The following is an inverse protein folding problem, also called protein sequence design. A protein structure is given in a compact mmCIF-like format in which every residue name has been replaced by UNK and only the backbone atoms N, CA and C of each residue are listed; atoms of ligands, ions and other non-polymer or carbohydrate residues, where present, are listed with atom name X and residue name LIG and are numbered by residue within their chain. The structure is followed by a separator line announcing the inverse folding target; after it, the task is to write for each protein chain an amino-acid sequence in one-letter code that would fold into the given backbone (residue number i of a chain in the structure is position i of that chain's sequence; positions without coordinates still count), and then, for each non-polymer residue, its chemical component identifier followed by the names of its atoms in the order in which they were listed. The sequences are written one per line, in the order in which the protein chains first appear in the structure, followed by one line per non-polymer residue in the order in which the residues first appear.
data_IF_922386888520
#
_entry.id   IF_922386888520
#
_cell.length_a   1.000
_cell.length_b   1.000
_cell.length_c   1.000
_cell.angle_alpha   90.00
_cell.angle_beta   90.00
_cell.angle_gamma   90.00
#
_symmetry.space_group_name_H-M   'P 1'
#
loop_
_entity.id
_entity.type
_entity.pdbx_description
1 polymer ?
#
# COMPACT_ATOMS: atom_id res chain seq x y z
N UNK A 1 2.89 -33.28 -1.65
CA UNK A 1 1.37 -32.83 -0.83
C UNK A 1 0.72 -31.42 -0.94
N UNK A 2 -0.72 -31.82 -1.78
CA UNK A 2 -1.47 -30.59 -2.20
C UNK A 2 -1.79 -30.75 -1.06
N UNK A 3 -1.73 -29.07 -0.81
CA UNK A 3 -2.48 -28.21 0.39
C UNK A 3 -3.19 -26.42 -0.22
N UNK A 4 -4.13 -26.50 0.57
CA UNK A 4 -4.28 -25.40 0.39
C UNK A 4 -3.94 -23.80 1.40
N UNK A 5 -3.93 -22.89 0.99
CA UNK A 5 -3.39 -21.84 1.59
C UNK A 5 -4.69 -21.84 2.51
N UNK A 6 -4.61 -21.07 4.37
CA UNK A 6 -5.67 -20.57 4.75
C UNK A 6 -6.45 -19.13 4.11
N UNK A 7 -7.93 -18.77 4.33
CA UNK A 7 -8.45 -17.42 4.29
C UNK A 7 -7.74 -16.95 5.17
N UNK A 8 -7.40 -15.61 4.51
CA UNK A 8 -6.57 -14.41 5.02
C UNK A 8 -7.48 -13.42 4.60
N UNK A 9 -7.74 -12.22 5.71
CA UNK A 9 -8.33 -11.26 5.10
C UNK A 9 -7.27 -9.64 5.68
N UNK A 10 -7.01 -8.87 4.72
CA UNK A 10 -6.09 -7.87 4.37
C UNK A 10 -6.59 -6.86 4.66
N UNK A 11 -6.16 -5.76 5.03
CA UNK A 11 -6.26 -4.28 5.18
C UNK A 11 -6.03 -3.51 3.33
N UNK A 12 -6.66 -3.15 3.01
CA UNK A 12 -5.93 -1.91 1.67
C UNK A 12 -7.13 -1.21 1.45
N UNK A 13 -5.72 -0.27 0.95
CA UNK A 13 -6.62 1.45 0.33
C UNK A 13 -6.30 1.92 -1.07
N UNK A 14 -6.92 2.50 -1.81
CA UNK A 14 -6.57 2.71 -3.23
C UNK A 14 -6.11 3.67 -3.02
N UNK A 15 -5.11 3.91 -3.93
CA UNK A 15 -4.47 4.82 -3.75
C UNK A 15 -4.64 5.71 -5.04
N UNK A 16 -5.55 7.10 -5.20
CA UNK A 16 -6.00 8.19 -5.50
C UNK A 16 -5.01 9.29 -6.24
N UNK A 17 -4.11 9.08 -5.65
CA UNK A 17 -2.98 10.51 -5.81
C UNK A 17 -3.85 12.03 -5.33
N UNK A 18 -4.82 11.59 -4.45
CA UNK A 18 -5.22 12.51 -3.69
C UNK A 18 -5.57 12.38 -2.51
N UNK A 19 -5.55 11.24 -2.38
CA UNK A 19 -5.84 10.70 -0.44
C UNK A 19 -4.16 10.62 0.27
N UNK A 20 -3.63 11.79 0.29
CA UNK A 20 -2.56 11.73 0.46
C UNK A 20 -2.30 11.42 2.36
N UNK A 21 -2.89 12.43 3.23
CA UNK A 21 -3.65 11.91 4.18
C UNK A 21 -3.35 10.48 4.83
N UNK A 22 -4.98 10.28 4.50
CA UNK A 22 -5.52 8.95 4.42
C UNK A 22 -4.19 7.89 4.23
N UNK A 23 -3.30 7.86 3.25
CA UNK A 23 -2.64 6.74 2.67
C UNK A 23 -1.45 6.71 3.53
N UNK A 24 -0.79 8.13 4.37
CA UNK A 24 -0.04 8.76 4.97
C UNK A 24 -0.56 7.77 6.50
N UNK A 25 -1.54 8.08 6.88
CA UNK A 25 -2.08 7.57 8.03
C UNK A 25 -1.56 5.87 7.97
N UNK A 26 -2.44 4.99 6.72
CA UNK A 26 -2.10 3.68 6.65
C UNK A 26 -0.87 3.30 6.62
N UNK A 27 0.37 3.91 5.86
CA UNK A 27 1.40 3.37 5.66
C UNK A 27 2.12 3.55 7.26
N UNK A 28 1.41 4.40 7.92
CA UNK A 28 2.09 4.64 9.20
C UNK A 28 1.62 4.03 10.37
N UNK A 29 0.72 2.64 9.52
CA UNK A 29 -0.24 2.25 11.38
C UNK A 29 -0.92 3.05 11.81
N UNK A 30 -1.39 4.22 11.64
CA UNK A 30 -2.01 5.07 11.81
C UNK A 30 -1.50 5.44 13.31
N UNK A 31 -0.33 5.62 13.40
CA UNK A 31 0.37 6.10 14.75
C UNK A 31 1.09 7.69 14.59
N UNK A 32 0.81 8.24 13.42
CA UNK A 32 1.05 9.74 13.45
C UNK A 32 -0.30 10.49 12.60
N UNK A 33 -1.03 10.07 13.30
CA UNK A 33 -2.12 10.90 12.97
C UNK A 33 -2.16 12.17 13.10
N UNK A 34 -1.79 12.44 14.22
CA UNK A 34 -1.79 14.35 14.30
C UNK A 34 -0.55 14.94 14.48
N UNK A 35 0.19 14.22 13.44
CA UNK A 35 1.96 14.89 13.01
C UNK A 35 1.55 15.14 11.47
N UNK A 36 2.91 16.12 10.80
CA UNK A 36 2.54 16.20 9.71
C UNK A 36 2.97 15.30 9.16
N UNK A 37 2.10 15.62 7.56
CA UNK A 37 3.05 14.12 6.29
C UNK A 37 4.36 15.00 6.40
N UNK A 38 4.95 13.20 5.93
CA UNK A 38 6.43 13.45 5.57
C UNK A 38 6.61 12.82 4.08
N UNK A 39 7.42 13.16 3.54
CA UNK A 39 7.38 12.75 2.24
C UNK A 39 8.66 11.23 2.30
N UNK A 40 8.87 10.79 3.26
CA UNK A 40 9.70 9.67 3.94
C UNK A 40 9.50 9.19 4.78
N UNK A 41 9.47 8.09 4.90
CA UNK A 41 8.49 6.92 6.11
C UNK A 41 9.52 5.56 6.08
N UNK A 42 9.12 4.87 6.96
CA UNK A 42 9.97 3.74 7.23
C UNK A 42 9.59 2.59 6.28
N UNK A 43 8.39 2.54 5.52
CA UNK A 43 7.75 1.72 4.61
C UNK A 43 7.26 2.29 3.27
N UNK A 44 7.71 3.94 3.02
CA UNK A 44 7.57 4.45 2.03
C UNK A 44 8.16 5.49 1.59
N UNK A 45 8.24 5.96 0.49
CA UNK A 45 8.91 7.71 0.20
C UNK A 45 8.08 7.97 -1.19
N UNK A 46 7.93 9.51 -1.36
CA UNK A 46 7.53 10.12 -2.81
C UNK A 46 8.62 10.38 -3.54
N UNK A 47 8.70 10.12 -4.72
CA UNK A 47 9.40 10.53 -5.98
C UNK A 47 8.44 10.77 -7.45
N UNK A 48 8.51 12.03 -7.29
CA UNK A 48 7.48 12.13 -8.68
C UNK A 48 8.35 12.16 -9.98
N UNK A 49 9.71 11.45 -9.63
CA UNK A 49 10.64 12.01 -11.26
C UNK A 49 10.17 9.79 -11.64
N UNK A 50 9.52 9.41 -10.74
CA UNK A 50 9.96 7.90 -10.93
C UNK A 50 8.04 7.90 -11.61
N UNK A 51 7.25 8.29 -10.74
CA UNK A 51 5.40 7.80 -10.91
C UNK A 51 5.00 8.70 -10.73
N UNK A 52 3.74 8.99 -11.67
CA UNK A 52 2.47 10.20 -11.57
C UNK A 52 1.86 10.08 -9.99
N UNK A 53 1.68 10.49 -8.93
CA UNK A 53 1.75 10.99 -7.79
C UNK A 53 2.89 10.01 -6.59
N UNK A 54 3.73 9.74 -7.15
CA UNK A 54 4.69 9.73 -6.37
C UNK A 54 5.65 8.81 -5.58
N UNK A 55 4.24 8.07 -5.00
CA UNK A 55 4.19 6.65 -4.31
C UNK A 55 4.93 5.44 -4.65
N UNK A 56 5.98 5.51 -3.51
CA UNK A 56 6.64 4.33 -3.68
C UNK A 56 7.31 3.74 -2.68
N UNK A 57 6.42 2.15 -2.51
CA UNK A 57 6.65 1.14 -1.49
C UNK A 57 7.85 0.60 -0.86
N UNK A 58 8.08 0.56 -0.13
CA UNK A 58 9.23 -0.44 0.20
C UNK A 58 9.08 -1.32 0.96
N UNK A 59 8.98 -3.05 0.40
CA UNK A 59 9.44 -4.05 0.50
C UNK A 59 10.54 -4.79 0.61
N UNK A 60 10.41 -5.86 0.49
CA UNK A 60 11.76 -7.16 1.15
C UNK A 60 12.47 -7.36 -0.25
N UNK A 61 11.44 -6.90 -1.08
CA UNK A 61 11.95 -7.22 -2.47
C UNK A 61 12.49 -5.94 -3.10
N UNK A 62 12.88 -5.23 -2.10
CA UNK A 62 13.12 -3.56 -2.75
C UNK A 62 12.01 -2.32 -2.87
N UNK A 63 12.24 -0.97 -3.31
CA UNK A 63 11.28 -0.36 -4.09
C UNK A 63 10.10 -0.93 -4.73
N UNK A 64 9.30 -0.79 -4.56
CA UNK A 64 7.88 -0.97 -5.80
C UNK A 64 6.95 0.05 -5.91
N UNK A 65 6.90 0.90 -7.33
CA UNK A 65 6.29 1.53 -7.50
C UNK A 65 4.40 1.41 -7.86
N UNK A 66 3.82 2.27 -7.02
CA UNK A 66 3.00 2.44 -7.04
C UNK A 66 1.86 3.26 -7.48
N UNK A 67 1.29 2.92 -8.81
CA UNK A 67 0.40 3.70 -9.38
C UNK A 67 -1.15 4.65 -8.94
N UNK A 68 -1.62 5.45 -9.31
CA UNK A 68 -2.78 5.94 -9.17
C UNK A 68 -3.86 4.63 -9.97
N UNK A 69 -4.48 4.75 -9.13
CA UNK A 69 -5.18 3.74 -8.89
C UNK A 69 -5.00 2.34 -8.62
N UNK A 70 -3.68 1.83 -8.28
CA UNK A 70 -3.75 0.83 -7.18
C UNK A 70 -3.88 0.69 -6.03
N UNK A 71 -4.19 -0.44 -5.36
CA UNK A 71 -4.20 -0.74 -4.18
C UNK A 71 -2.98 -0.87 -3.42
N UNK A 72 -3.02 -0.51 -1.83
CA UNK A 72 -2.12 -0.74 -1.38
C UNK A 72 -2.12 -1.45 -0.30
N UNK A 73 -1.91 -2.78 0.05
CA UNK A 73 -2.27 -3.80 0.77
C UNK A 73 -1.46 -4.23 1.87
N UNK A 74 -1.54 -3.88 3.13
CA UNK A 74 -0.72 -4.23 4.52
C UNK A 74 -0.74 -5.79 4.46
N UNK A 75 -0.08 -6.38 4.44
CA UNK A 75 0.26 -7.96 4.61
C UNK A 75 0.58 -8.31 6.22
N UNK A 76 0.10 -9.68 6.45
CA UNK A 76 0.19 -10.13 7.77
C UNK A 76 0.97 -9.88 9.10
N UNK A 77 2.19 -9.39 8.22
CA UNK A 77 3.54 -8.70 8.98
C UNK A 77 3.75 -7.58 9.45
N UNK A 78 2.83 -6.89 8.24
CA UNK A 78 2.67 -5.12 8.79
C UNK A 78 3.70 -4.58 7.53
N UNK A 79 4.08 -5.49 6.85
CA UNK A 79 4.99 -5.41 4.89
C UNK A 79 3.31 -4.12 4.29
N UNK A 80 3.63 -3.91 3.50
CA UNK A 80 3.13 -2.93 2.74
C UNK A 80 3.54 -3.70 1.17
N UNK A 81 2.26 -3.46 0.52
CA UNK A 81 2.98 -3.41 -1.06
C UNK A 81 1.61 -3.12 -2.19
N UNK A 82 2.18 -2.51 -3.38
CA UNK A 82 1.01 -1.95 -4.44
C UNK A 82 0.28 -3.31 -5.27
N UNK A 83 -0.77 -3.47 -5.54
CA UNK A 83 -1.41 -4.32 -5.91
C UNK A 83 -2.55 -3.88 -7.07
N UNK A 84 -2.15 -3.98 -8.67
CA UNK A 84 -3.08 -3.61 -9.47
C UNK A 84 -4.53 -3.76 -9.43
N UNK A 85 -5.25 -2.95 -9.91
CA UNK A 85 -6.25 -2.89 -9.49
C UNK A 85 -7.43 -4.40 -10.00
N UNK A 86 -6.98 -4.57 -11.14
CA UNK A 86 -7.66 -6.03 -11.97
C UNK A 86 -7.76 -7.01 -11.38
N UNK A 87 -6.46 -7.40 -10.58
CA UNK A 87 -5.44 -8.43 -9.94
C UNK A 87 -6.39 -8.41 -8.64
N UNK A 88 -6.39 -7.27 -7.81
CA UNK A 88 -7.22 -7.06 -6.78
C UNK A 88 -8.75 -7.33 -6.71
N UNK A 89 -9.30 -6.79 -7.46
CA UNK A 89 -10.32 -7.15 -7.90
C UNK A 89 -11.17 -9.09 -8.52
N UNK A 90 -10.11 -9.60 -8.85
CA UNK A 90 -9.76 -11.24 -9.37
C UNK A 90 -9.66 -11.95 -7.77
N UNK A 91 -8.71 -11.10 -6.90
CA UNK A 91 -8.21 -12.08 -5.56
C UNK A 91 -8.96 -11.16 -4.04
N UNK A 92 -9.53 -10.42 -4.13
CA UNK A 92 -9.97 -9.97 -3.07
C UNK A 92 -11.58 -9.89 -3.32
N UNK A 93 -12.40 -9.98 -2.22
CA UNK A 93 -13.99 -9.26 -2.08
C UNK A 93 -13.75 -9.07 -0.79
N UNK A 94 -14.43 -7.90 -1.28
CA UNK A 94 -14.83 -6.74 0.07
C UNK A 94 -16.04 -6.83 0.57
N UNK A 95 -15.41 -6.89 2.31
CA UNK A 95 -16.30 -7.47 3.26
C UNK A 95 -17.21 -6.14 3.70
#
# INVERSE_FOLDING_TARGET
MKVRKRPVVVEAIQWTGKNHREMFDFLTGYQKQNEFMTAYGDTFYIDHSQVEGGLIIRTLEGDHIARIGDYIIKGVHGEFYPCNPDIFKKTYEVL
#
